data_IF_732328518298
#
_entry.id   IF_732328518298
#
_cell.length_a   1.000
_cell.length_b   1.000
_cell.length_c   1.000
_cell.angle_alpha   90.00
_cell.angle_beta   90.00
_cell.angle_gamma   90.00
#
_symmetry.space_group_name_H-M   'P 1'
#
loop_
_entity.id
_entity.type
_entity.pdbx_description
1 polymer ?
#
# COMPACT_ATOMS: atom_id res chain seq x y z
N UNK A 1 24.51 13.66 -24.07
CA UNK A 1 24.79 12.30 -23.82
C UNK A 1 22.84 11.62 -23.15
N UNK A 2 23.10 12.54 -22.01
CA UNK A 2 21.86 12.68 -20.92
C UNK A 2 20.19 12.76 -22.09
N UNK A 3 20.56 13.72 -22.99
CA UNK A 3 19.10 14.23 -23.65
C UNK A 3 18.67 13.24 -24.78
N UNK A 4 19.39 12.37 -25.48
CA UNK A 4 19.32 11.40 -26.09
C UNK A 4 18.64 9.95 -25.03
N UNK A 5 19.23 9.95 -24.06
CA UNK A 5 18.56 8.66 -23.22
C UNK A 5 16.77 9.32 -22.62
N UNK A 6 17.26 10.59 -22.35
CA UNK A 6 15.03 11.47 -22.40
C UNK A 6 14.38 10.99 -22.88
N UNK A 7 14.84 11.34 -24.76
CA UNK A 7 14.10 11.55 -25.29
C UNK A 7 13.85 10.19 -26.17
N UNK A 8 14.39 8.93 -26.10
CA UNK A 8 14.33 7.37 -26.20
C UNK A 8 13.40 7.18 -24.98
N UNK A 9 13.22 7.03 -23.61
CA UNK A 9 11.85 7.32 -22.77
C UNK A 9 11.08 7.66 -23.22
N UNK A 10 10.77 8.55 -23.58
CA UNK A 10 9.45 9.60 -23.83
C UNK A 10 8.88 9.00 -25.43
N UNK A 11 9.68 8.06 -25.93
CA UNK A 11 9.07 7.96 -27.50
C UNK A 11 8.69 6.48 -27.35
N UNK A 12 9.22 5.21 -26.28
CA UNK A 12 8.51 3.83 -26.21
C UNK A 12 7.30 4.09 -25.29
N UNK A 13 7.34 5.16 -24.45
CA UNK A 13 5.92 5.18 -23.64
C UNK A 13 4.82 5.25 -24.46
N UNK A 14 4.99 6.06 -25.42
CA UNK A 14 3.88 6.72 -26.81
C UNK A 14 3.89 5.45 -28.23
N UNK A 15 4.89 4.47 -27.68
CA UNK A 15 3.91 3.37 -28.77
C UNK A 15 3.45 1.79 -28.09
N UNK A 16 3.23 2.38 -26.21
CA UNK A 16 2.50 1.22 -26.16
C UNK A 16 1.22 1.98 -25.47
N UNK A 17 0.87 3.30 -24.88
CA UNK A 17 -0.05 4.12 -24.38
C UNK A 17 0.01 4.97 -25.66
N UNK A 18 -1.57 4.87 -26.35
CA UNK A 18 -1.92 6.23 -26.69
C UNK A 18 -2.70 7.04 -25.32
N UNK A 19 -1.62 7.69 -24.80
CA UNK A 19 -1.51 8.62 -24.09
C UNK A 19 -2.75 9.59 -24.81
N UNK A 20 -4.03 9.74 -24.17
CA UNK A 20 -4.77 10.13 -24.98
C UNK A 20 -3.98 12.27 -25.40
N UNK A 21 -4.28 12.65 -26.26
CA UNK A 21 -3.19 13.47 -27.08
C UNK A 21 -3.23 14.65 -26.08
N UNK A 22 -1.67 15.67 -25.38
CA UNK A 22 -1.50 16.58 -24.81
C UNK A 22 -2.29 17.99 -25.38
N UNK A 23 -3.30 17.83 -25.53
CA UNK A 23 -3.80 18.94 -26.13
C UNK A 23 -5.72 19.18 -25.36
N UNK A 24 -5.88 17.78 -24.58
CA UNK A 24 -7.11 18.28 -23.80
C UNK A 24 -7.04 18.69 -22.76
N UNK A 25 -8.00 19.54 -22.31
CA UNK A 25 -8.50 19.59 -21.03
C UNK A 25 -8.24 18.69 -19.93
N UNK A 26 -7.94 17.52 -19.85
CA UNK A 26 -8.13 16.58 -19.14
C UNK A 26 -7.02 16.39 -18.12
N UNK A 27 -7.06 16.75 -16.84
CA UNK A 27 -6.44 16.55 -15.87
C UNK A 27 -5.22 14.71 -15.76
N UNK A 28 -3.86 14.33 -15.84
CA UNK A 28 -3.65 13.67 -15.23
C UNK A 28 -4.58 12.95 -14.06
N UNK A 29 -4.29 11.84 -13.99
CA UNK A 29 -4.57 10.91 -12.98
C UNK A 29 -4.27 11.27 -11.84
N UNK A 30 -4.72 11.45 -10.10
CA UNK A 30 -4.03 12.08 -9.21
C UNK A 30 -4.10 11.60 -7.97
N UNK A 31 -3.52 11.88 -7.49
CA UNK A 31 -3.61 10.91 -5.41
C UNK A 31 -4.33 12.24 -4.76
N UNK A 32 -5.33 11.81 -4.03
CA UNK A 32 -5.99 12.79 -3.27
C UNK A 32 -4.88 13.59 -1.94
N UNK A 33 -5.11 15.00 -1.58
CA UNK A 33 -4.73 15.59 -0.62
C UNK A 33 -5.16 15.37 0.37
N UNK A 34 -4.71 15.14 1.53
CA UNK A 34 -5.35 14.82 2.79
C UNK A 34 -6.31 16.01 3.52
N UNK A 35 -6.97 15.58 3.98
CA UNK A 35 -8.46 15.83 4.67
C UNK A 35 -8.14 17.11 5.10
N UNK A 36 -8.85 18.38 4.85
CA UNK A 36 -9.31 19.90 5.48
C UNK A 36 -8.65 19.35 7.17
N UNK A 37 -7.78 20.06 7.49
CA UNK A 37 -7.31 20.56 8.63
C UNK A 37 -6.21 19.46 9.67
N UNK A 38 -5.66 18.40 8.31
CA UNK A 38 -4.77 17.39 8.72
C UNK A 38 -3.12 17.67 7.85
N UNK A 39 -2.30 16.57 8.36
CA UNK A 39 -1.25 16.89 7.11
C UNK A 39 -0.60 15.45 7.40
N UNK A 40 0.78 15.51 7.10
CA UNK A 40 1.09 14.00 7.35
C UNK A 40 1.44 13.82 8.84
N UNK A 41 1.75 14.52 9.30
CA UNK A 41 2.06 13.64 11.12
C UNK A 41 0.84 13.20 11.49
N UNK A 42 -0.62 13.35 11.02
CA UNK A 42 -1.39 12.60 11.08
C UNK A 42 -1.47 10.96 10.92
N UNK A 43 -0.78 10.65 9.77
CA UNK A 43 -0.22 9.61 8.84
C UNK A 43 0.25 8.54 9.09
N UNK A 44 1.40 9.00 10.26
CA UNK A 44 2.88 8.83 10.24
C UNK A 44 2.45 7.16 10.72
N UNK A 45 3.36 6.33 10.43
CA UNK A 45 3.00 4.55 11.10
C UNK A 45 3.51 4.48 12.12
N UNK A 46 2.81 3.69 12.92
CA UNK A 46 3.56 3.72 14.07
C UNK A 46 4.30 2.63 13.67
N UNK A 47 5.77 1.82 15.24
CA UNK A 47 6.19 0.65 14.63
C UNK A 47 5.66 -0.58 13.95
N UNK A 48 4.54 -0.91 14.12
CA UNK A 48 3.93 -1.77 14.01
C UNK A 48 2.40 -1.46 13.90
N UNK A 49 1.30 -2.16 13.30
CA UNK A 49 -0.54 -1.89 12.90
C UNK A 49 -0.77 -2.47 14.17
N UNK A 50 -1.56 -1.24 14.72
CA UNK A 50 -2.12 -1.22 15.85
C UNK A 50 -3.48 -2.56 15.46
N UNK A 51 -3.94 -2.95 16.58
CA UNK A 51 -5.44 -3.74 16.27
C UNK A 51 -7.04 -2.77 15.75
N UNK A 52 -6.75 -1.03 16.17
CA UNK A 52 -7.22 -0.31 15.86
C UNK A 52 -7.36 -0.25 14.28
N UNK A 53 -5.51 -0.12 13.79
CA UNK A 53 -5.65 -0.49 12.10
C UNK A 53 -6.35 -1.00 11.39
N UNK A 54 -5.80 -2.69 11.95
CA UNK A 54 -6.39 -4.32 11.61
C UNK A 54 -7.79 -3.77 11.52
N UNK A 55 -8.56 -3.39 12.81
CA UNK A 55 -10.11 -3.00 12.34
C UNK A 55 -10.64 -2.24 11.21
N UNK A 56 -9.47 -1.21 10.73
CA UNK A 56 -10.23 0.00 9.93
C UNK A 56 -10.50 1.16 10.86
N UNK A 57 -10.63 0.92 12.05
CA UNK A 57 -10.94 1.88 12.69
C UNK A 57 -10.23 3.19 13.06
N UNK A 58 -8.82 3.01 12.74
CA UNK A 58 -8.10 3.69 12.55
C UNK A 58 -7.75 5.24 11.72
N UNK A 59 -7.54 6.15 12.01
CA UNK A 59 -7.10 6.91 10.74
C UNK A 59 -6.38 6.76 9.94
N UNK A 60 -5.90 6.30 10.02
CA UNK A 60 -4.80 5.60 8.61
C UNK A 60 -5.21 4.78 7.79
N UNK A 61 -6.40 3.45 8.46
CA UNK A 61 -6.71 2.38 7.56
C UNK A 61 -8.09 3.43 6.82
N UNK A 62 -8.92 3.72 7.84
CA UNK A 62 -9.91 5.19 6.92
C UNK A 62 -9.42 5.72 5.34
N UNK A 63 -8.60 6.50 6.12
CA UNK A 63 -7.24 6.96 4.74
C UNK A 63 -6.68 6.52 3.63
N UNK A 64 -6.39 5.13 3.85
CA UNK A 64 -6.34 3.68 2.97
C UNK A 64 -7.26 3.61 1.73
N UNK A 65 -8.57 3.37 2.75
CA UNK A 65 -9.55 3.26 1.91
C UNK A 65 -10.35 4.48 0.96
N UNK A 66 -9.70 5.39 1.77
CA UNK A 66 -10.74 7.18 0.94
C UNK A 66 -10.02 7.33 -0.26
N UNK A 67 -8.39 6.86 -0.44
CA UNK A 67 -7.28 7.46 -0.90
C UNK A 67 -7.64 6.70 -2.35
N UNK A 68 -7.51 5.50 -1.96
CA UNK A 68 -8.17 4.13 -3.29
C UNK A 68 -9.23 4.31 -3.73
N UNK A 69 -10.33 4.81 -2.94
CA UNK A 69 -11.23 5.00 -3.78
C UNK A 69 -11.60 6.28 -4.72
N UNK A 70 -10.89 6.79 -4.02
CA UNK A 70 -10.83 8.51 -5.20
C UNK A 70 -9.74 8.11 -6.00
N UNK A 71 -9.04 7.44 -6.08
CA UNK A 71 -8.12 7.03 -7.20
C UNK A 71 -8.74 5.68 -8.13
N UNK A 72 -9.47 4.68 -7.89
CA UNK A 72 -10.22 4.12 -8.49
C UNK A 72 -11.59 5.46 -9.08
N UNK A 73 -12.46 5.67 -8.36
CA UNK A 73 -13.39 6.44 -9.07
C UNK A 73 -13.27 7.13 -10.78
N UNK A 74 -11.39 7.71 -10.78
CA UNK A 74 -11.09 8.44 -11.69
C UNK A 74 -10.85 7.11 -12.84
N UNK A 75 -10.86 6.08 -12.54
CA UNK A 75 -10.81 5.03 -13.89
C UNK A 75 -11.99 4.25 -14.08
N UNK A 76 -12.99 4.98 -13.48
CA UNK A 76 -14.45 4.13 -13.03
C UNK A 76 -14.39 3.31 -12.51
N UNK A 77 -13.58 2.65 -11.71
CA UNK A 77 -13.95 1.39 -10.53
C UNK A 77 -14.85 1.41 -9.98
N UNK A 78 -15.40 0.07 -9.06
CA UNK A 78 -16.25 0.67 -7.98
C UNK A 78 -14.98 0.77 -6.52
N UNK A 79 -16.17 0.96 -5.69
CA UNK A 79 -14.80 1.39 -4.43
C UNK A 79 -15.08 0.55 -3.46
N UNK A 80 -14.06 0.46 -2.99
CA UNK A 80 -13.27 -0.89 -1.71
C UNK A 80 -13.72 -0.18 -0.41
N UNK A 81 -13.99 -1.50 0.55
CA UNK A 81 -14.01 -1.39 2.00
C UNK A 81 -12.99 -1.81 2.61
N UNK A 82 -12.98 -1.26 4.05
CA UNK A 82 -11.88 -2.51 4.77
C UNK A 82 -12.41 -4.01 4.88
N UNK A 83 -11.59 -4.61 5.26
CA UNK A 83 -11.30 -5.92 5.57
C UNK A 83 -10.53 -6.72 6.54
N UNK A 84 -10.65 -6.74 7.79
CA UNK A 84 -10.13 -7.25 8.77
C UNK A 84 -9.14 -8.43 8.80
N UNK A 85 -9.87 -9.43 7.99
CA UNK A 85 -9.25 -10.55 8.15
C UNK A 85 -8.15 -10.46 6.77
N UNK A 86 -8.32 -9.32 5.93
CA UNK A 86 -7.18 -9.53 4.85
C UNK A 86 -6.16 -8.36 5.37
N UNK A 87 -6.19 -7.57 6.43
CA UNK A 87 -5.01 -7.00 7.16
C UNK A 87 -4.31 -7.62 8.43
N UNK A 88 -5.21 -8.92 8.60
CA UNK A 88 -4.68 -9.75 9.42
C UNK A 88 -3.80 -10.54 8.92
N UNK A 89 -3.88 -11.41 8.17
CA UNK A 89 -2.81 -11.95 6.59
C UNK A 89 -1.63 -11.04 6.77
N UNK A 90 -2.39 -9.73 5.95
CA UNK A 90 -1.08 -8.53 5.58
C UNK A 90 -0.09 -8.21 6.91
N UNK A 91 -0.03 -8.32 8.29
CA UNK A 91 0.02 -8.54 9.18
C UNK A 91 1.22 -9.77 9.30
N UNK A 92 0.37 -10.90 9.22
CA UNK A 92 1.02 -12.15 9.00
C UNK A 92 2.33 -11.97 8.41
N UNK A 93 2.04 -11.12 7.35
CA UNK A 93 3.21 -11.22 6.16
C UNK A 93 4.23 -9.92 6.79
N UNK A 94 3.83 -8.96 7.56
CA UNK A 94 5.04 -7.63 7.63
C UNK A 94 5.17 -8.43 8.74
N UNK A 95 5.69 -8.97 9.50
CA UNK A 95 6.17 -9.60 10.53
C UNK A 95 7.38 -10.48 10.02
N UNK A 96 7.42 -11.18 9.25
CA UNK A 96 8.38 -11.73 8.69
C UNK A 96 9.46 -10.63 8.38
N UNK A 97 9.13 -9.79 8.02
CA UNK A 97 10.21 -9.12 7.41
C UNK A 97 11.09 -9.15 5.88
N UNK A 98 10.32 -10.43 5.32
CA UNK A 98 10.71 -10.70 4.14
C UNK A 98 10.53 -10.17 3.09
N UNK A 99 11.47 -10.22 1.81
CA UNK A 99 10.94 -9.33 0.73
C UNK A 99 10.78 -9.97 -0.23
N UNK A 100 9.38 -10.58 0.18
CA UNK A 100 9.26 -11.60 -1.05
C UNK A 100 7.15 -11.67 -1.03
N UNK A 101 6.49 -11.69 -2.54
CA UNK A 101 5.24 -11.67 -2.09
C UNK A 101 4.25 -13.28 -1.68
N UNK A 102 3.40 -12.79 -0.96
CA UNK A 102 2.53 -14.22 -0.42
C UNK A 102 1.12 -14.35 -1.34
N UNK A 103 1.14 -14.30 -2.62
CA UNK A 103 0.33 -14.49 -3.27
C UNK A 103 0.18 -13.35 -4.51
N UNK A 104 -1.09 -12.78 -4.41
CA UNK A 104 -1.96 -11.60 -5.19
C UNK A 104 -1.55 -10.05 -4.16
N UNK A 105 -1.03 -10.05 -3.46
CA UNK A 105 -0.55 -9.14 -2.19
C UNK A 105 0.18 -8.04 -2.62
N UNK A 106 -0.07 -7.09 -2.35
CA UNK A 106 0.42 -5.50 -2.58
C UNK A 106 1.69 -5.24 -1.76
N UNK A 107 3.09 -5.39 -2.03
CA UNK A 107 3.71 -5.64 -1.43
C UNK A 107 4.79 -4.25 -1.44
N UNK A 108 5.09 -3.45 -0.62
CA UNK A 108 6.36 -2.16 -0.48
C UNK A 108 7.15 -2.01 0.25
N UNK A 109 8.12 -1.45 0.21
CA UNK A 109 9.50 -1.28 0.57
C UNK A 109 9.61 0.24 0.67
N UNK A 110 9.95 0.80 2.33
CA UNK A 110 10.73 2.51 2.05
C UNK A 110 11.82 2.31 3.17
N UNK A 111 13.06 2.59 2.91
CA UNK A 111 14.31 2.84 4.09
C UNK A 111 15.04 3.82 3.90
N UNK A 112 15.54 4.22 5.12
CA UNK A 112 16.13 5.46 5.40
C UNK A 112 17.48 5.59 6.19
N UNK A 113 18.37 6.57 6.15
CA UNK A 113 19.92 6.42 6.55
C UNK A 113 19.59 7.11 8.01
N UNK A 114 18.28 7.91 8.31
CA UNK A 114 18.29 7.89 9.68
C UNK A 114 17.45 6.88 10.64
N UNK A 115 18.00 6.49 11.91
CA UNK A 115 17.51 5.34 12.55
C UNK A 115 16.21 6.30 13.31
N UNK A 116 15.00 5.17 12.87
CA UNK A 116 13.88 5.53 13.92
C UNK A 116 12.69 6.46 13.04
N UNK A 117 13.52 6.79 11.82
CA UNK A 117 12.66 7.53 10.59
C UNK A 117 11.35 6.61 10.58
N UNK A 118 10.40 7.62 10.25
CA UNK A 118 8.97 6.75 10.42
C UNK A 118 8.66 7.50 8.78
N UNK A 119 7.69 6.59 8.02
CA UNK A 119 6.83 7.03 6.91
C UNK A 119 5.45 7.27 7.35
N UNK A 120 4.82 8.33 6.26
CA UNK A 120 3.24 8.37 6.32
C UNK A 120 3.08 7.46 5.52
N UNK A 121 1.42 7.22 5.65
CA UNK A 121 1.26 6.17 4.43
C UNK A 121 0.96 6.84 3.14
N UNK A 122 0.83 7.86 3.00
CA UNK A 122 0.40 8.29 1.25
C UNK A 122 1.67 7.86 -0.22
N UNK A 123 3.31 7.95 0.45
CA UNK A 123 4.43 7.59 -0.67
C UNK A 123 3.75 5.91 -0.57
N UNK A 124 3.69 5.06 0.87
CA UNK A 124 3.24 3.79 0.46
C UNK A 124 2.35 3.63 -0.46
N UNK A 125 0.97 4.06 -0.65
CA UNK A 125 0.32 3.57 -1.63
C UNK A 125 0.04 4.46 -2.81
N UNK A 126 0.52 5.69 -2.99
CA UNK A 126 0.52 6.54 -4.05
C UNK A 126 1.59 5.94 -5.19
N UNK A 127 2.82 4.93 -4.81
CA UNK A 127 3.96 4.69 -5.27
C UNK A 127 3.53 3.55 -6.19
N UNK A 128 2.45 3.11 -5.66
CA UNK A 128 1.37 1.48 -6.25
C UNK A 128 0.78 2.24 -7.52
N UNK A 129 0.28 3.69 -7.27
CA UNK A 129 -0.64 3.49 -7.99
C UNK A 129 -0.22 4.99 -9.52
N UNK A 130 1.25 5.39 -9.22
CA UNK A 130 1.81 5.92 -10.11
C UNK A 130 2.27 4.61 -11.24
N UNK A 131 2.37 3.68 -10.85
CA UNK A 131 2.26 2.78 -12.09
C UNK A 131 1.62 2.77 -12.93
N UNK A 132 0.32 3.65 -12.98
CA UNK A 132 -1.01 3.87 -13.90
C UNK A 132 0.14 4.87 -15.03
N UNK A 133 1.56 5.15 -14.92
CA UNK A 133 1.68 6.19 -16.31
C UNK A 133 2.66 5.16 -17.11
N UNK A 134 2.76 4.05 -16.88
CA UNK A 134 3.46 2.93 -17.69
C UNK A 134 2.25 1.63 -18.18
N UNK A 135 1.25 1.77 -17.37
CA UNK A 135 0.50 0.69 -17.94
C UNK A 135 -0.11 0.62 -19.06
N UNK A 136 -0.13 -0.37 -19.82
CA UNK A 136 -0.18 -0.54 -21.70
C UNK A 136 -1.59 -0.73 -21.16
N UNK A 137 -2.71 0.12 -21.18
CA UNK A 137 -4.28 -0.15 -21.32
C UNK A 137 -4.76 -1.30 -22.68
N UNK A 138 -3.69 -0.68 -23.84
CA UNK A 138 -4.31 -2.06 -25.05
C UNK A 138 -3.42 -2.76 -25.28
N UNK A 139 -1.85 -3.22 -24.37
CA UNK A 139 -2.07 -4.57 -24.34
C UNK A 139 -1.75 -4.69 -22.53
N UNK A 140 -2.57 -5.16 -21.78
CA UNK A 140 -2.27 -5.30 -20.55
C UNK A 140 -1.74 -6.36 -19.85
N UNK A 141 -1.28 -7.62 -20.80
CA UNK A 141 -0.29 -8.64 -20.71
C UNK A 141 0.86 -8.44 -20.30
N UNK A 142 1.29 -6.71 -20.79
CA UNK A 142 2.88 -6.40 -20.74
C UNK A 142 3.36 -5.41 -19.48
N UNK A 143 1.97 -5.56 -18.45
CA UNK A 143 2.61 -5.05 -17.27
C UNK A 143 1.16 -6.10 -16.10
N UNK A 144 1.07 -7.52 -16.68
CA UNK A 144 0.23 -8.32 -16.15
C UNK A 144 0.84 -7.90 -14.11
N UNK A 145 -0.02 -8.36 -13.20
CA UNK A 145 0.53 -8.90 -12.06
C UNK A 145 1.17 -7.29 -11.30
N UNK A 146 0.99 -6.37 -11.84
CA UNK A 146 2.27 -5.29 -11.40
C UNK A 146 0.97 -4.66 -9.77
N UNK A 147 1.35 -3.65 -9.11
CA UNK A 147 0.52 -3.20 -7.79
C UNK A 147 -0.81 -2.42 -8.51
N UNK A 148 -0.21 -1.26 -9.44
CA UNK A 148 -1.50 -0.90 -10.27
C UNK A 148 -2.58 -2.18 -10.36
N UNK A 149 -2.20 -2.87 -10.86
CA UNK A 149 -3.68 -3.99 -11.36
C UNK A 149 -4.04 -4.24 -10.28
N UNK A 150 -3.32 -4.88 -9.15
CA UNK A 150 -4.26 -5.22 -7.97
C UNK A 150 -4.99 -3.85 -7.57
N UNK A 151 -4.77 -2.78 -7.18
CA UNK A 151 -5.12 -1.58 -6.76
C UNK A 151 -6.83 -1.41 -7.70
N UNK A 152 -6.49 -1.38 -8.44
CA UNK A 152 -7.49 -0.83 -10.19
C UNK A 152 -8.05 -2.26 -10.31
N UNK A 153 -8.09 -3.54 -9.56
CA UNK A 153 -8.90 -4.86 -9.97
C UNK A 153 -10.50 -4.58 -9.50
N UNK A 154 -11.03 -4.19 -10.52
CA UNK A 154 -12.74 -4.09 -10.17
C UNK A 154 -13.32 -5.05 -9.57
N UNK A 155 -12.67 -6.26 -9.94
CA UNK A 155 -13.84 -7.75 -8.28
C UNK A 155 -13.27 -7.52 -7.03
N UNK A 156 -11.71 -7.02 -6.88
CA UNK A 156 -11.94 -6.06 -5.64
C UNK A 156 -12.97 -5.59 -4.96
N UNK A 157 -13.20 -5.85 -3.78
CA UNK A 157 -14.08 -5.02 -3.37
C UNK A 157 -13.71 -5.15 -1.72
N UNK A 158 -12.54 -5.39 -1.24
CA UNK A 158 -12.51 -4.91 0.02
C UNK A 158 -10.69 -4.80 -0.18
N UNK A 159 -10.38 -4.23 0.67
CA UNK A 159 -8.92 -4.24 0.68
C UNK A 159 -8.85 -4.34 2.43
N UNK A 160 -7.45 -5.10 2.75
CA UNK A 160 -6.82 -4.82 4.48
C UNK A 160 -5.25 -4.40 4.26
N UNK A 161 -4.95 -3.88 4.92
CA UNK A 161 -3.19 -3.53 4.92
C UNK A 161 -2.80 -3.72 6.62
N UNK A 162 -1.42 -3.35 6.57
CA UNK A 162 -0.54 -3.72 7.48
C UNK A 162 0.70 -3.18 7.15
N UNK A 163 1.72 -2.79 8.45
CA UNK A 163 3.08 -2.65 8.17
C UNK A 163 3.72 -2.77 9.54
N UNK A 164 5.17 -2.97 9.53
CA UNK A 164 6.25 -2.89 10.15
C UNK A 164 6.81 -2.72 9.62
N UNK A 165 7.51 -0.92 10.67
CA UNK A 165 8.71 -0.06 10.51
C UNK A 165 10.41 -0.44 11.07
N UNK A 166 10.27 -1.83 11.86
CA UNK A 166 11.25 -2.78 12.35
C UNK A 166 12.17 -3.50 11.35
N UNK A 167 12.27 -3.21 9.93
CA UNK A 167 12.44 -4.43 9.44
C UNK A 167 14.17 -4.42 8.86
N UNK A 168 14.74 -3.24 8.90
CA UNK A 168 16.23 -3.16 8.90
C UNK A 168 16.99 -4.19 8.85
N UNK A 169 17.70 -4.81 8.11
CA UNK A 169 18.68 -5.48 8.32
C UNK A 169 20.06 -4.94 7.65
N UNK A 170 20.44 -3.76 7.86
CA UNK A 170 21.90 -3.29 7.77
C UNK A 170 21.87 -2.26 8.69
N UNK A 171 23.37 -1.92 8.43
CA UNK A 171 23.40 -0.01 9.27
C UNK A 171 23.46 0.77 8.15
N UNK A 172 23.27 0.77 6.99
CA UNK A 172 23.26 1.65 6.27
C UNK A 172 22.08 1.90 6.14
N UNK A 173 21.07 1.23 6.28
CA UNK A 173 19.32 1.86 6.08
C UNK A 173 18.78 1.36 7.45
N UNK A 174 19.36 2.19 8.52
CA UNK A 174 18.61 1.83 10.18
C UNK A 174 17.47 1.48 10.21
N UNK A 175 16.61 2.36 8.84
CA UNK A 175 14.99 2.35 8.93
C UNK A 175 14.53 2.07 7.86
N UNK A 176 13.50 0.74 7.88
CA UNK A 176 13.34 -0.28 6.99
C UNK A 176 11.81 -0.69 7.35
N UNK A 177 10.85 0.51 6.47
CA UNK A 177 9.23 0.10 6.57
C UNK A 177 9.15 -1.13 5.70
N UNK A 178 8.08 -2.46 5.97
CA UNK A 178 7.42 -3.17 4.84
C UNK A 178 5.64 -2.64 5.29
N UNK A 179 5.32 -2.64 4.07
CA UNK A 179 3.75 -2.45 4.05
C UNK A 179 3.18 -3.32 3.00
N UNK A 180 2.26 -3.97 3.36
CA UNK A 180 1.32 -4.95 2.54
C UNK A 180 -0.30 -4.48 2.87
N UNK A 181 -0.58 -4.73 1.42
CA UNK A 181 -2.09 -4.93 1.17
C UNK A 181 -2.51 -5.94 0.28
N UNK A 182 -3.71 -6.70 1.20
CA UNK A 182 -4.50 -7.89 0.54
C UNK A 182 -6.11 -7.42 -0.29
N UNK A 183 -5.88 -7.68 -1.46
CA UNK A 183 -7.10 -7.33 -1.73
C UNK A 183 -8.31 -8.67 -2.18
N UNK A 184 -9.69 -8.03 -1.80
CA UNK A 184 -10.59 -9.55 -1.99
C UNK A 184 -11.82 -8.92 -2.78
N UNK A 185 -12.04 -9.86 -3.56
CA UNK A 185 -11.63 -11.03 -4.10
C UNK A 185 -10.42 -10.95 -4.78
N UNK A 186 -9.49 -11.43 -4.61
CA UNK A 186 -8.34 -11.79 -5.06
C UNK A 186 -8.06 -10.93 -6.42
N UNK A 187 -7.21 -9.87 -6.74
CA UNK A 187 -6.87 -9.75 -8.39
C UNK A 187 -5.62 -10.20 -9.11
N UNK A 188 -4.87 -10.09 -10.37
CA UNK A 188 -3.83 -9.94 -10.57
C UNK A 188 -3.80 -12.01 -11.12
N UNK A 189 -5.02 -12.42 -11.76
CA UNK A 189 -5.12 -13.98 -12.03
C UNK A 189 -5.08 -13.93 -13.36
N UNK A 190 -4.28 -14.62 -13.66
CA UNK A 190 -3.40 -14.90 -14.79
C UNK A 190 -4.34 -16.09 -15.46
N UNK A 191 -4.72 -15.81 -17.29
CA UNK A 191 -5.23 -16.63 -17.83
C UNK A 191 -4.65 -16.59 -19.15
N UNK A 192 -5.47 -18.12 -20.15
CA UNK A 192 -5.26 -17.75 -21.32
C UNK A 192 -6.25 -17.67 -22.25
N UNK A 193 -6.53 -16.79 -22.87
CA UNK A 193 -5.46 -16.03 -23.43
C UNK A 193 -5.18 -15.10 -22.26
N UNK A 194 -3.33 -14.51 -22.10
CA UNK A 194 -3.05 -13.52 -21.23
C UNK A 194 -3.65 -12.21 -21.55
N UNK A 195 -3.99 -11.17 -20.16
CA UNK A 195 -4.47 -10.14 -20.62
C UNK A 195 -5.86 -9.31 -20.29
N UNK A 196 -6.67 -11.07 -20.50
CA UNK A 196 -8.08 -10.86 -20.87
C UNK A 196 -8.78 -10.29 -19.39
N UNK A 197 -8.32 -10.86 -18.10
CA UNK A 197 -9.03 -10.24 -16.88
C UNK A 197 -8.78 -8.97 -16.92
N UNK A 198 -7.56 -8.46 -17.31
CA UNK A 198 -7.44 -7.88 -16.78
C UNK A 198 -7.62 -6.28 -17.61
N UNK A 199 -7.99 -6.33 -18.99
CA UNK A 199 -9.40 -5.38 -19.67
C UNK A 199 -10.28 -5.24 -19.18
N UNK A 200 -10.74 -6.54 -18.64
CA UNK A 200 -11.66 -6.45 -17.78
C UNK A 200 -11.95 -5.66 -16.26
N UNK A 201 -10.89 -5.62 -15.82
CA UNK A 201 -10.61 -5.55 -14.28
C UNK A 201 -10.26 -4.27 -14.11
N UNK A 202 -9.22 -3.29 -15.04
CA UNK A 202 -8.48 -2.23 -15.38
C UNK A 202 -9.07 -1.42 -16.13
N UNK A 203 -9.94 -0.98 -16.22
CA UNK A 203 -10.42 -0.25 -17.26
C UNK A 203 -9.30 1.10 -17.33
N UNK A 204 -9.63 1.98 -18.63
CA UNK A 204 -8.47 2.82 -19.17
C UNK A 204 -9.37 3.79 -18.52
N UNK A 205 -8.72 5.17 -17.97
CA UNK A 205 -8.54 6.24 -17.44
C UNK A 205 -9.98 7.19 -18.03
N UNK A 206 -11.37 7.35 -17.71
CA UNK A 206 -12.23 7.94 -18.08
C UNK A 206 -12.05 8.96 -17.32
N UNK A 207 -12.68 10.47 -18.88
CA UNK A 207 -11.82 11.63 -18.25
C UNK A 207 -12.93 12.61 -17.76
N UNK A 208 -12.79 12.20 -16.76
CA UNK A 208 -14.04 12.44 -15.91
C UNK A 208 -13.63 14.22 -15.26
N UNK A 209 -14.15 15.01 -15.02
CA UNK A 209 -14.03 16.21 -14.41
C UNK A 209 -14.09 16.22 -13.28
N UNK A 210 -13.48 16.24 -11.83
CA UNK A 210 -12.82 16.47 -10.27
C UNK A 210 -14.43 16.56 -9.62
N UNK A 211 -15.40 17.50 -10.01
CA UNK A 211 -16.53 17.26 -9.48
C UNK A 211 -17.51 16.24 -9.53
N UNK A 212 -17.26 15.16 -10.53
CA UNK A 212 -17.88 13.50 -10.61
C UNK A 212 -17.36 12.41 -9.96
N UNK A 213 -16.18 12.76 -8.81
CA UNK A 213 -15.73 11.79 -7.94
C UNK A 213 -16.64 11.95 -6.91
N UNK A 214 -17.07 10.86 -6.42
CA UNK A 214 -17.87 11.03 -5.25
C UNK A 214 -17.48 12.01 -4.05
N UNK A 215 -17.72 12.20 -3.44
CA UNK A 215 -17.51 12.62 -1.56
C UNK A 215 -16.94 11.49 -1.00
N UNK A 216 -16.34 10.89 -0.92
CA UNK A 216 -15.83 9.63 -0.41
C UNK A 216 -16.09 10.06 1.15
N UNK A 217 -17.20 10.44 2.07
CA UNK A 217 -16.72 11.00 3.20
C UNK A 217 -15.88 10.05 3.98
N UNK A 218 -14.40 11.13 4.02
CA UNK A 218 -13.93 10.79 5.33
C UNK A 218 -14.64 10.67 7.09
N UNK A 219 -15.37 9.32 7.22
CA UNK A 219 -16.07 9.44 8.80
C UNK A 219 -14.66 9.40 9.79
N UNK A 220 -14.13 10.65 9.62
CA UNK A 220 -13.08 11.02 10.83
C UNK A 220 -13.38 9.90 12.39
N UNK A 221 -12.68 9.33 12.38
CA UNK A 221 -12.58 8.14 13.23
C UNK A 221 -12.32 9.35 14.34
N UNK A 222 -13.40 9.22 15.50
CA UNK A 222 -12.80 9.67 17.26
C UNK A 222 -11.38 9.91 17.33
N UNK A 223 -10.86 11.13 17.60
CA UNK A 223 -9.48 11.49 17.69
C UNK A 223 -9.06 10.93 18.73
N UNK A 224 -8.44 9.70 18.98
CA UNK A 224 -7.77 9.54 20.48
C UNK A 224 -7.16 10.31 20.95
N UNK A 225 -7.23 10.95 22.49
CA UNK A 225 -6.59 12.00 22.98
C UNK A 225 -5.17 11.78 23.10
N UNK A 226 -4.49 12.56 22.65
CA UNK A 226 -2.78 12.45 22.36
C UNK A 226 -2.55 11.96 24.02
N UNK A 227 -1.36 11.34 23.70
CA UNK A 227 -0.92 11.14 25.22
C UNK A 227 -0.08 12.82 26.16
N UNK A 228 -1.18 13.37 26.67
CA UNK A 228 -0.69 13.89 26.98
C UNK A 228 0.95 13.81 28.20
N UNK A 229 1.65 14.52 28.02
CA UNK A 229 3.11 14.33 28.93
C UNK A 229 2.92 14.48 30.10
N UNK A 230 2.59 13.36 30.70
CA UNK A 230 2.24 13.77 32.42
C UNK A 230 3.77 13.67 33.30
N UNK A 231 3.97 15.04 33.32
CA UNK A 231 4.90 15.24 34.17
C UNK A 231 4.24 14.96 35.61
N UNK A 232 4.69 13.74 36.11
CA UNK A 232 4.28 13.86 37.69
C UNK A 232 5.44 13.21 38.60
N UNK A 233 6.04 13.71 39.61
CA UNK A 233 6.92 13.88 40.50
C UNK A 233 7.09 12.13 41.28
N UNK A 234 8.50 12.40 41.46
CA UNK A 234 9.04 11.14 41.98
C UNK A 234 8.18 10.64 43.30
N UNK A 235 7.99 9.79 44.00
CA UNK A 235 7.77 8.98 44.87
C UNK A 235 8.04 7.48 45.26
N UNK A 236 8.64 7.67 46.31
CA UNK A 236 9.42 5.86 46.47
C UNK A 236 8.76 5.11 47.30
N UNK A 237 8.20 4.37 47.38
CA UNK A 237 7.84 3.26 48.68
C UNK A 237 7.73 1.94 48.09
N UNK A 238 8.39 0.67 48.73
CA UNK A 238 9.05 -0.12 48.72
C UNK A 238 7.66 -1.72 48.76
N UNK A 239 8.51 -2.40 47.67
CA UNK A 239 8.84 -3.81 48.35
C UNK A 239 7.25 -4.95 48.87
N UNK A 240 6.98 -5.93 48.05
CA UNK A 240 5.95 -6.90 48.47
C UNK A 240 6.56 -7.57 47.23
N UNK A 241 7.29 -8.92 47.97
CA UNK A 241 7.11 -10.13 47.36
C UNK A 241 5.57 -11.43 47.77
N UNK A 242 5.24 -12.01 46.74
CA UNK A 242 4.87 -13.56 46.59
C UNK A 242 3.84 -13.85 45.39
N UNK A 243 3.72 -14.77 44.89
CA UNK A 243 4.53 -15.72 44.76
C UNK A 243 3.38 -17.38 43.39
N UNK A 244 3.90 -17.54 42.60
CA UNK A 244 3.86 -18.39 41.58
C UNK A 244 2.79 -18.85 41.29
N UNK A 245 2.15 -19.28 40.17
CA UNK A 245 0.99 -19.66 39.48
C UNK A 245 0.94 -20.50 37.83
N UNK A 246 1.34 -20.86 37.54
CA UNK A 246 1.44 -21.47 35.99
C UNK A 246 0.16 -22.16 35.54
N UNK A 247 -0.48 -21.85 34.58
CA UNK A 247 -1.31 -22.49 34.01
C UNK A 247 -1.46 -22.23 32.34
N UNK A 248 -1.12 -22.95 32.18
CA UNK A 248 -0.95 -23.98 30.97
C UNK A 248 -2.12 -24.14 29.97
N UNK A 249 -2.90 -22.90 28.90
CA UNK A 249 -4.07 -23.29 27.86
C UNK A 249 -3.31 -24.02 26.42
N UNK A 250 -3.30 -24.87 26.09
CA UNK A 250 -3.46 -24.81 24.61
C UNK A 250 -4.58 -25.03 24.32
N UNK A 251 -4.36 -24.08 22.93
CA UNK A 251 -5.58 -23.96 21.89
C UNK A 251 -5.35 -23.96 20.52
N UNK A 252 -5.89 -25.37 20.40
CA UNK A 252 -5.49 -26.64 19.10
C UNK A 252 -5.73 -25.24 17.71
N UNK A 253 -4.53 -25.29 16.71
CA UNK A 253 -4.81 -24.50 15.08
C UNK A 253 -5.68 -25.50 14.60
N UNK A 254 -6.22 -24.87 13.44
CA UNK A 254 -6.80 -25.46 12.03
C UNK A 254 -5.35 -26.08 11.10
N UNK A 255 -6.23 -27.26 10.52
CA UNK A 255 -5.41 -28.18 9.95
C UNK A 255 -4.71 -27.81 8.67
N UNK A 256 -3.55 -27.55 8.53
CA UNK A 256 -2.87 -27.70 6.94
C UNK A 256 -3.05 -28.13 5.78
N UNK A 257 -4.33 -27.39 5.22
CA UNK A 257 -4.59 -28.48 3.57
C UNK A 257 -5.02 -27.62 2.61
N UNK A 258 -4.55 -26.50 1.98
CA UNK A 258 -4.59 -26.13 0.81
C UNK A 258 -2.95 -25.65 0.76
N UNK A 259 -1.87 -26.28 0.59
CA UNK A 259 -0.36 -26.13 0.08
C UNK A 259 -0.60 -26.72 -1.04
N UNK A 260 -0.70 -27.00 -2.60
CA UNK A 260 -0.37 -27.74 -3.62
C UNK A 260 -0.82 -26.60 -4.79
N UNK A 261 -0.52 -25.07 -5.64
CA UNK A 261 -0.45 -25.08 -6.95
C UNK A 261 0.76 -23.55 -6.75
N UNK A 262 1.74 -23.50 -7.55
CA UNK A 262 2.22 -22.73 -8.37
C UNK A 262 3.77 -22.20 -7.88
N UNK A 263 4.87 -23.06 -7.43
CA UNK A 263 5.96 -22.59 -7.49
C UNK A 263 6.28 -22.33 -9.12
N UNK A 264 6.37 -20.96 -9.53
CA UNK A 264 7.30 -20.12 -9.99
C UNK A 264 8.36 -19.55 -10.29
N UNK A 265 9.47 -19.99 -9.70
CA UNK A 265 11.20 -18.96 -10.05
C UNK A 265 11.18 -18.17 -10.87
N UNK A 266 10.88 -17.14 -10.92
CA UNK A 266 11.13 -16.30 -11.54
C UNK A 266 12.34 -15.58 -11.87
N UNK A 267 13.53 -15.42 -12.54
CA UNK A 267 14.87 -14.83 -12.54
C UNK A 267 14.85 -13.61 -11.92
N UNK A 268 15.92 -12.97 -10.97
CA UNK A 268 16.08 -11.30 -10.64
C UNK A 268 17.09 -11.16 -11.33
N UNK A 269 16.58 -10.24 -12.33
CA UNK A 269 16.77 -9.20 -13.00
C UNK A 269 16.09 -7.94 -13.34
N UNK A 270 16.83 -7.17 -12.55
CA UNK A 270 16.89 -5.56 -13.14
C UNK A 270 17.16 -4.95 -12.15
N UNK A 271 18.14 -4.13 -11.51
CA UNK A 271 18.08 -3.35 -10.10
C UNK A 271 17.82 -1.72 -11.01
N UNK A 272 16.46 -1.56 -10.70
CA UNK A 272 16.05 0.04 -10.87
C UNK A 272 16.46 0.64 -9.88
N UNK A 273 17.51 1.35 -9.19
CA UNK A 273 17.40 2.02 -8.02
C UNK A 273 16.87 3.31 -8.37
N UNK A 274 15.49 3.65 -7.40
CA UNK A 274 15.19 4.82 -7.75
C UNK A 274 15.66 5.99 -6.95
N UNK A 275 17.11 6.39 -7.08
CA UNK A 275 17.76 7.81 -6.96
C UNK A 275 16.37 9.01 -6.53
N UNK A 276 15.90 9.12 -5.37
CA UNK A 276 15.30 10.51 -5.21
C UNK A 276 16.69 11.55 -5.05
N UNK A 277 16.91 12.41 -5.65
CA UNK A 277 17.49 13.36 -5.50
C UNK A 277 16.72 14.60 -5.13
N UNK A 278 17.44 14.70 -3.88
CA UNK A 278 16.61 16.04 -3.13
C UNK A 278 17.45 17.29 -3.52
N UNK A 279 16.92 17.85 -4.33
CA UNK A 279 17.67 19.38 -4.68
C UNK A 279 17.08 20.29 -3.22
N UNK A 280 18.90 20.37 -2.48
CA UNK A 280 19.08 21.60 -1.96
C UNK A 280 19.17 22.65 -1.89
N UNK A 281 18.41 23.99 -2.06
CA UNK A 281 19.23 24.98 -2.67
C UNK A 281 20.61 25.64 -2.10
#
# INVERSE_FOLDING_TARGET
MLSLLLLAHHVLAQTFNDQPSANDSATEPYWPQYPDGTSASDFMMNTNSSDADLRGESRIAQWIVTASNVFRAQFGNQPVTWNETAARIAQEHVNTCLWEHWGSDNLAQLSYSEEGHRFDINPMVEMWAEEWDYYPFRHPEAQAASHFTAMMWNASNTLGCAWNVDCANTTAFPSMTYFVCNYWPIGNIATQPPGELYALNVPNWTKWTPEQVPDVPYTAAPVAPSPTASRTGSAAAAAGQTGSGAASGQVNGPDPALSAAGRAALPAGILVAAIAAAVVI
#
